data_IF_331687222091
#
_entry.id   IF_331687222091
#
_cell.length_a   1.000
_cell.length_b   1.000
_cell.length_c   1.000
_cell.angle_alpha   90.00
_cell.angle_beta   90.00
_cell.angle_gamma   90.00
#
_symmetry.space_group_name_H-M   'P 1'
#
loop_
_entity.id
_entity.type
_entity.pdbx_description
1 polymer ?
#
# COMPACT_ATOMS: atom_id res chain seq x y z
N UNK A 1 -38.78 20.17 -19.70
CA UNK A 1 -38.05 19.78 -21.43
C UNK A 1 -36.83 20.33 -20.91
N UNK A 2 -35.85 19.50 -21.03
CA UNK A 2 -35.27 17.79 -21.36
C UNK A 2 -34.05 17.16 -20.91
N UNK A 3 -34.38 15.97 -20.99
CA UNK A 3 -33.19 15.07 -20.41
C UNK A 3 -32.20 15.08 -21.25
N UNK A 4 -30.99 15.09 -20.35
CA UNK A 4 -29.86 14.17 -20.99
C UNK A 4 -29.34 13.48 -19.90
N UNK A 5 -29.98 12.00 -19.71
CA UNK A 5 -29.03 10.65 -18.91
C UNK A 5 -28.35 10.46 -19.93
N UNK A 6 -27.28 10.23 -20.42
CA UNK A 6 -26.32 9.44 -20.86
C UNK A 6 -25.76 8.24 -19.73
N UNK A 7 -25.85 6.67 -19.81
CA UNK A 7 -25.44 5.74 -18.56
C UNK A 7 -23.91 5.30 -18.99
N UNK A 8 -23.24 4.46 -18.23
CA UNK A 8 -22.60 3.26 -18.08
C UNK A 8 -20.87 3.84 -18.51
N UNK A 9 -20.04 3.88 -17.30
CA UNK A 9 -19.11 3.98 -18.16
C UNK A 9 -18.11 3.92 -16.05
N UNK A 10 -18.47 2.78 -15.87
CA UNK A 10 -17.44 1.87 -14.79
C UNK A 10 -17.21 2.92 -13.44
N UNK A 11 -18.41 3.08 -12.28
CA UNK A 11 -17.98 3.32 -11.05
C UNK A 11 -17.50 1.68 -10.73
N UNK A 12 -15.65 1.46 -11.53
CA UNK A 12 -14.52 0.76 -10.40
C UNK A 12 -14.81 1.71 -9.43
N UNK A 13 -15.31 1.51 -7.89
CA UNK A 13 -14.92 2.19 -7.01
C UNK A 13 -13.55 2.84 -7.18
N UNK A 14 -13.48 4.08 -7.28
CA UNK A 14 -12.27 4.48 -6.71
C UNK A 14 -11.73 4.15 -5.61
N UNK A 15 -11.74 3.42 -4.97
CA UNK A 15 -10.85 2.88 -3.34
C UNK A 15 -10.00 4.12 -3.42
N UNK A 16 -9.98 5.34 -3.55
CA UNK A 16 -9.13 6.09 -2.85
C UNK A 16 -7.90 5.40 -2.32
N UNK A 17 -7.05 5.30 -3.36
CA UNK A 17 -6.06 4.50 -3.03
C UNK A 17 -5.08 5.40 -2.08
N UNK A 18 -4.95 4.82 -0.63
CA UNK A 18 -4.25 5.21 0.61
C UNK A 18 -2.96 6.06 0.03
N UNK A 19 -2.94 7.71 -0.37
CA UNK A 19 -1.93 7.96 -1.07
C UNK A 19 -0.38 7.46 -0.95
N UNK A 20 -0.51 6.71 -2.34
CA UNK A 20 0.90 5.89 -2.19
C UNK A 20 2.54 6.38 -2.36
N UNK A 21 2.11 8.18 -2.16
CA UNK A 21 3.35 8.80 -2.28
C UNK A 21 4.08 8.57 -0.72
N UNK A 22 3.55 7.98 -0.26
CA UNK A 22 3.85 7.99 0.92
C UNK A 22 5.37 6.63 1.21
N UNK A 23 5.91 6.18 0.14
CA UNK A 23 7.21 5.83 -0.21
C UNK A 23 8.70 6.59 0.38
N UNK A 24 9.19 5.61 1.26
CA UNK A 24 10.02 6.70 1.72
C UNK A 24 11.23 6.98 0.37
N UNK A 25 12.54 8.09 0.87
CA UNK A 25 13.20 8.18 -0.54
C UNK A 25 13.97 6.58 -0.64
N UNK A 26 14.60 5.86 0.22
CA UNK A 26 15.38 4.42 0.26
C UNK A 26 14.49 3.53 0.47
N UNK A 27 13.47 3.40 0.43
CA UNK A 27 12.94 2.17 0.47
C UNK A 27 11.76 2.01 -0.55
N UNK A 28 11.59 0.11 -0.04
CA UNK A 28 10.41 -0.44 -1.53
C UNK A 28 8.58 -0.56 -0.61
N UNK A 29 7.70 -0.37 -1.18
CA UNK A 29 6.04 0.06 -0.60
C UNK A 29 5.10 -0.88 -1.86
N UNK A 30 4.70 -1.57 -1.42
CA UNK A 30 4.04 -2.67 -2.03
C UNK A 30 2.33 -2.47 -1.06
N UNK A 31 1.77 -1.55 -1.23
CA UNK A 31 0.44 -1.07 -1.11
C UNK A 31 -0.33 -2.33 -2.33
N UNK A 32 -1.46 -2.77 -0.89
CA UNK A 32 -2.48 -3.89 -2.03
C UNK A 32 -3.47 -3.96 -0.76
N UNK A 33 -4.80 -4.18 -1.75
CA UNK A 33 -5.94 -4.49 -1.01
C UNK A 33 -6.65 -5.88 -0.63
N UNK A 34 -6.39 -6.91 0.49
CA UNK A 34 -7.03 -8.52 0.02
C UNK A 34 -8.29 -7.74 -0.07
N UNK A 35 -9.09 -9.02 -0.73
CA UNK A 35 -10.30 -8.76 -0.92
C UNK A 35 -10.99 -9.46 0.14
N UNK A 36 -11.87 -7.89 -0.11
CA UNK A 36 -12.74 -7.80 1.79
C UNK A 36 -12.50 -7.19 2.50
N UNK A 37 -11.23 -6.63 2.63
CA UNK A 37 -10.27 -6.09 3.87
C UNK A 37 -9.86 -4.92 3.42
N UNK A 38 -9.44 -4.11 4.94
CA UNK A 38 -8.59 -3.04 4.63
C UNK A 38 -7.81 -3.28 3.70
N UNK A 39 -6.79 -1.90 3.56
CA UNK A 39 -5.45 -1.77 2.26
C UNK A 39 -4.60 -2.09 3.43
N UNK A 40 -3.96 -3.11 2.85
CA UNK A 40 -2.42 -3.66 3.31
C UNK A 40 -1.56 -2.59 2.99
N UNK A 41 -0.28 -2.37 3.44
CA UNK A 41 0.82 -2.21 2.78
C UNK A 41 2.04 -3.09 3.50
N UNK A 42 3.46 -3.14 2.71
CA UNK A 42 4.27 -4.11 3.14
C UNK A 42 4.96 -2.91 2.33
N UNK A 43 6.44 -2.29 3.53
CA UNK A 43 6.92 -1.61 3.23
C UNK A 43 8.47 -1.64 3.75
N UNK A 44 9.31 -2.39 3.46
CA UNK A 44 10.92 -2.41 3.40
C UNK A 44 11.58 -1.08 3.20
N UNK A 45 12.47 -1.07 4.62
CA UNK A 45 13.25 0.33 4.96
C UNK A 45 14.77 -0.23 5.41
N UNK A 46 15.68 0.04 4.60
CA UNK A 46 17.37 -0.06 4.98
C UNK A 46 17.10 -0.01 6.65
N UNK A 47 17.99 -1.42 7.55
CA UNK A 47 18.62 -0.80 8.41
C UNK A 47 19.48 0.05 8.60
N UNK A 48 19.72 1.18 9.45
CA UNK A 48 20.28 1.97 9.73
C UNK A 48 21.40 1.61 10.83
N UNK A 49 20.89 0.59 11.80
CA UNK A 49 22.16 -0.05 12.82
C UNK A 49 22.10 -1.16 12.48
N UNK A 50 22.06 -1.63 11.60
CA UNK A 50 22.49 -3.19 10.84
C UNK A 50 21.87 -3.68 9.72
N UNK A 51 23.09 -4.56 9.27
CA UNK A 51 22.73 -5.00 7.60
C UNK A 51 21.69 -5.44 7.73
N UNK A 52 20.76 -5.23 6.41
CA UNK A 52 19.60 -5.83 6.58
C UNK A 52 18.51 -4.91 6.22
N UNK A 53 17.09 -4.96 6.24
CA UNK A 53 15.78 -4.57 6.11
C UNK A 53 14.87 -4.74 7.16
N UNK A 54 13.76 -3.44 7.49
CA UNK A 54 12.80 -3.80 8.08
C UNK A 54 12.16 -4.03 7.33
N UNK A 55 11.27 -5.49 7.40
CA UNK A 55 9.96 -5.69 6.73
C UNK A 55 8.40 -5.16 7.88
N UNK A 56 7.74 -4.13 7.30
CA UNK A 56 7.26 -2.94 7.94
C UNK A 56 5.61 -3.86 7.62
N UNK A 57 4.91 -3.99 8.20
CA UNK A 57 3.62 -4.33 7.84
C UNK A 57 2.71 -3.00 8.42
N UNK A 58 2.06 -2.99 7.42
CA UNK A 58 0.93 -1.56 7.74
C UNK A 58 -0.61 -1.49 7.14
N UNK A 59 -1.32 -1.70 8.13
CA UNK A 59 -2.98 -1.45 8.00
C UNK A 59 -4.08 -0.06 7.88
N UNK A 60 -4.45 0.14 6.60
CA UNK A 60 -5.01 1.08 6.67
C UNK A 60 -6.56 1.69 7.39
N UNK A 61 -6.04 2.55 8.38
CA UNK A 61 -7.63 3.03 9.44
C UNK A 61 -8.76 3.43 8.70
N UNK A 62 -8.45 3.77 7.42
CA UNK A 62 -9.64 4.48 6.92
C UNK A 62 -8.70 6.54 6.37
N UNK A 63 -7.77 6.77 7.68
CA UNK A 63 -7.48 8.37 7.96
C UNK A 63 -5.60 7.73 7.64
N UNK A 64 -5.17 7.14 8.34
CA UNK A 64 -3.96 6.67 8.25
C UNK A 64 -3.80 4.98 7.88
N UNK A 65 -1.69 4.92 7.44
CA UNK A 65 -1.24 3.81 7.47
C UNK A 65 -1.09 3.62 9.39
N UNK A 66 -1.52 2.14 9.86
CA UNK A 66 -0.95 1.90 10.81
C UNK A 66 -0.17 0.45 11.35
N UNK A 67 0.99 1.29 11.76
CA UNK A 67 1.99 -0.39 11.49
C UNK A 67 1.19 -1.35 12.70
N UNK A 68 1.09 -2.71 12.15
CA UNK A 68 0.55 -3.40 12.48
C UNK A 68 1.69 -4.80 12.77
N UNK A 69 2.87 -5.06 12.34
CA UNK A 69 4.27 -5.78 12.74
C UNK A 69 5.62 -4.90 12.19
N UNK A 70 6.76 -5.16 12.43
CA UNK A 70 7.63 -4.81 11.95
C UNK A 70 8.95 -5.77 12.26
N UNK A 71 9.42 -6.67 11.53
CA UNK A 71 10.57 -7.84 11.64
C UNK A 71 11.78 -7.24 11.05
N UNK A 72 12.81 -7.55 11.79
CA UNK A 72 13.99 -7.35 10.75
C UNK A 72 14.15 -8.46 10.01
N UNK A 73 14.72 -8.09 8.37
CA UNK A 73 15.33 -9.56 7.43
C UNK A 73 16.40 -8.98 6.85
N UNK A 74 16.97 -10.51 6.60
CA UNK A 74 18.54 -10.33 6.21
C UNK A 74 18.30 -9.81 4.56
N UNK A 75 17.28 -10.05 4.02
CA UNK A 75 17.39 -10.39 2.26
C UNK A 75 16.39 -10.47 1.52
N UNK A 76 16.10 -9.76 0.64
CA UNK A 76 14.74 -9.45 0.02
C UNK A 76 14.58 -9.50 -1.24
N UNK A 77 14.30 -10.07 -2.10
CA UNK A 77 14.12 -10.59 -3.56
C UNK A 77 12.71 -10.37 -4.23
N UNK A 78 12.46 -9.13 -5.24
CA UNK A 78 11.60 -8.73 -5.84
C UNK A 78 11.16 -9.43 -6.86
N UNK A 79 10.49 -10.51 -7.12
CA UNK A 79 10.27 -10.72 -8.79
C UNK A 79 8.92 -10.75 -9.26
N UNK A 80 8.41 -9.46 -10.76
CA UNK A 80 7.67 -9.68 -11.07
C UNK A 80 7.77 -10.21 -12.67
N UNK A 81 7.25 -10.90 -13.01
CA UNK A 81 6.72 -11.93 -14.07
C UNK A 81 6.43 -10.48 -15.14
#
# INVERSE_FOLDING_TARGET
MTRNSRPDGTDEPEFDAPDSRQTPADGLAIAYRPARQPWRQIRFEERTDADGWWLINEEWTGCSWRTVGREPVDEIFVNAE
#
